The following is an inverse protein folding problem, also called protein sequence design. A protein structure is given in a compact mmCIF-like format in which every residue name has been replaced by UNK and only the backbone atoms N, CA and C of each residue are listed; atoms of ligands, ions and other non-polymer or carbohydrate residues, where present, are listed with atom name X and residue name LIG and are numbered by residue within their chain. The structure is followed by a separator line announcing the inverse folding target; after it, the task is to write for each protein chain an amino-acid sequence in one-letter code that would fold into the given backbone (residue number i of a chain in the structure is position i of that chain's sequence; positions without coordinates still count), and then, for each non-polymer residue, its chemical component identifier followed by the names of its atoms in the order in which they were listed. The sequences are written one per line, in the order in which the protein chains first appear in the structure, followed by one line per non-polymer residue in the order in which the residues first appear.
data_IF_285387136155
#
_entry.id   IF_285387136155
#
_cell.length_a   1.000
_cell.length_b   1.000
_cell.length_c   1.000
_cell.angle_alpha   90.00
_cell.angle_beta   90.00
_cell.angle_gamma   90.00
#
_symmetry.space_group_name_H-M   'P 1'
#
loop_
_entity.id
_entity.type
_entity.pdbx_description
1 polymer ?
#
# COMPACT_ATOMS: atom_id res chain seq x y z
N UNK A 1 -45.51 -13.11 17.40
CA UNK A 1 -44.17 -12.98 16.66
C UNK A 1 -42.90 -13.00 17.70
N UNK A 2 -42.42 -14.06 18.17
CA UNK A 2 -41.46 -14.33 19.08
C UNK A 2 -39.94 -13.98 18.73
N UNK A 3 -39.67 -12.73 20.00
CA UNK A 3 -38.68 -12.00 19.63
C UNK A 3 -37.42 -12.58 19.53
N UNK A 4 -37.40 -13.94 19.73
CA UNK A 4 -35.90 -14.22 19.81
C UNK A 4 -35.16 -15.31 18.10
N UNK A 5 -36.55 -15.08 17.45
CA UNK A 5 -36.62 -15.23 16.09
C UNK A 5 -36.09 -14.37 15.45
N UNK A 6 -36.55 -13.04 15.51
CA UNK A 6 -36.13 -11.89 14.55
C UNK A 6 -34.39 -11.30 15.46
N UNK A 7 -34.03 -11.66 16.51
CA UNK A 7 -32.53 -11.29 16.69
C UNK A 7 -31.98 -12.09 15.76
N UNK A 8 -31.79 -13.78 16.12
CA UNK A 8 -31.50 -14.57 15.54
C UNK A 8 -31.12 -14.13 14.04
N UNK A 9 -32.02 -13.47 13.21
CA UNK A 9 -31.82 -13.38 11.89
C UNK A 9 -31.10 -11.88 11.86
N UNK A 10 -31.20 -11.01 12.16
CA UNK A 10 -30.37 -9.89 12.45
C UNK A 10 -29.07 -10.29 12.80
N UNK A 11 -28.64 -11.33 13.74
CA UNK A 11 -27.39 -12.03 13.78
C UNK A 11 -26.93 -12.22 12.02
N UNK A 12 -27.47 -12.97 11.88
CA UNK A 12 -27.27 -13.74 10.31
C UNK A 12 -26.99 -12.70 9.19
N UNK A 13 -27.97 -12.12 8.81
CA UNK A 13 -27.36 -10.59 8.29
C UNK A 13 -26.00 -9.95 8.33
N UNK A 14 -26.27 -9.78 9.68
CA UNK A 14 -25.18 -8.81 10.34
C UNK A 14 -23.51 -9.91 9.58
N UNK A 15 -23.64 -11.05 10.46
CA UNK A 15 -22.48 -11.99 10.25
C UNK A 15 -22.26 -12.43 8.18
N UNK A 16 -23.31 -12.64 7.70
CA UNK A 16 -22.93 -12.44 5.96
C UNK A 16 -23.11 -10.87 5.70
N UNK A 17 -23.41 -10.29 5.83
CA UNK A 17 -22.87 -8.70 5.19
C UNK A 17 -21.37 -8.68 5.98
N UNK A 18 -20.85 -9.10 6.95
CA UNK A 18 -19.42 -9.12 7.56
C UNK A 18 -18.83 -10.04 6.48
N UNK A 19 -19.14 -11.16 6.22
CA UNK A 19 -18.07 -12.24 5.25
C UNK A 19 -17.67 -11.81 3.88
N UNK A 20 -19.12 -10.68 3.49
CA UNK A 20 -19.19 -10.67 2.17
C UNK A 20 -18.44 -8.80 2.03
N UNK A 21 -18.29 -8.49 3.39
CA UNK A 21 -17.37 -6.90 3.94
C UNK A 21 -15.61 -7.64 3.62
N UNK A 22 -14.95 -8.76 3.69
CA UNK A 22 -13.96 -9.45 3.72
C UNK A 22 -14.11 -9.42 2.36
N UNK A 23 -14.38 -8.16 1.73
CA UNK A 23 -13.44 -7.78 0.28
C UNK A 23 -12.17 -8.08 0.67
N UNK A 24 -11.43 -8.77 -0.43
CA UNK A 24 -10.10 -9.44 -0.88
C UNK A 24 -9.73 -7.85 -1.43
N UNK A 25 -9.23 -7.44 -1.11
CA UNK A 25 -8.97 -6.18 -1.25
C UNK A 25 -7.66 -5.79 -2.28
N UNK A 26 -8.59 -6.31 -3.75
CA UNK A 26 -7.45 -6.46 -4.69
C UNK A 26 -6.70 -5.24 -4.93
N UNK A 27 -5.44 -4.66 -4.04
CA UNK A 27 -5.03 -3.41 -4.40
C UNK A 27 -4.53 -3.32 -6.09
N UNK A 28 -4.19 -2.56 -6.96
CA UNK A 28 -3.94 -1.64 -7.85
C UNK A 28 -3.05 -1.07 -8.00
N UNK A 29 -1.64 -1.61 -8.53
CA UNK A 29 -0.79 -0.71 -9.01
C UNK A 29 -0.19 -0.48 -10.47
N UNK A 30 0.36 0.35 -10.47
CA UNK A 30 1.51 0.66 -11.75
C UNK A 30 2.23 -0.97 -11.72
N UNK A 31 2.80 -1.42 -12.91
CA UNK A 31 3.67 -2.02 -12.94
C UNK A 31 4.19 -1.87 -14.26
N UNK A 32 5.88 -1.65 -14.44
CA UNK A 32 6.90 -1.59 -15.57
C UNK A 32 8.18 -2.30 -14.71
N UNK A 33 8.61 -2.94 -15.40
CA UNK A 33 9.89 -3.72 -15.54
C UNK A 33 11.11 -3.21 -16.36
N UNK A 34 12.28 -2.98 -16.03
CA UNK A 34 13.30 -2.87 -17.08
C UNK A 34 14.14 -4.09 -17.35
N UNK A 35 14.50 -4.09 -18.59
CA UNK A 35 14.81 -5.32 -19.30
C UNK A 35 15.74 -5.85 -18.14
N UNK A 36 15.74 -7.12 -18.43
CA UNK A 36 17.16 -8.12 -17.25
C UNK A 36 18.82 -7.96 -17.73
N UNK A 37 18.82 -7.55 -19.08
CA UNK A 37 20.05 -7.02 -19.73
C UNK A 37 20.98 -6.52 -18.92
N UNK A 38 19.79 -5.60 -18.19
CA UNK A 38 20.86 -4.33 -17.47
C UNK A 38 21.12 -2.80 -18.19
N UNK A 39 20.30 -3.29 -19.74
CA UNK A 39 19.88 -1.96 -20.22
C UNK A 39 19.61 -0.71 -19.46
N UNK A 40 19.76 0.70 -20.00
CA UNK A 40 19.22 1.81 -18.76
C UNK A 40 17.47 1.45 -19.06
N UNK A 41 17.04 1.82 -18.24
CA UNK A 41 15.21 1.73 -17.74
C UNK A 41 14.49 3.10 -17.31
N UNK A 42 15.03 4.16 -17.74
CA UNK A 42 14.92 5.47 -17.11
C UNK A 42 13.31 5.71 -16.78
N UNK A 43 13.15 6.34 -15.84
CA UNK A 43 11.68 6.85 -15.04
C UNK A 43 10.43 7.47 -16.54
N UNK A 44 11.29 7.91 -17.51
CA UNK A 44 10.28 8.29 -18.64
C UNK A 44 9.90 7.12 -19.41
N UNK A 45 10.37 6.36 -19.35
CA UNK A 45 10.47 4.80 -20.68
C UNK A 45 9.66 3.98 -19.67
N UNK A 46 9.63 3.76 -18.25
CA UNK A 46 8.56 3.45 -17.31
C UNK A 46 7.46 3.88 -17.20
N UNK A 47 7.24 5.15 -17.31
CA UNK A 47 5.89 6.32 -17.20
C UNK A 47 5.14 5.54 -18.16
N UNK A 48 6.12 5.50 -19.64
CA UNK A 48 4.95 5.61 -21.19
C UNK A 48 4.79 3.92 -21.24
N UNK A 49 5.42 2.95 -20.69
CA UNK A 49 5.08 1.40 -20.74
C UNK A 49 4.35 1.16 -19.84
N UNK A 50 4.53 2.24 -18.46
CA UNK A 50 3.55 1.50 -17.20
C UNK A 50 2.14 0.51 -17.59
N UNK A 51 1.59 -0.73 -16.92
CA UNK A 51 0.51 -0.75 -17.14
C UNK A 51 -0.11 -0.72 -15.47
N UNK A 52 -1.29 -1.36 -15.52
CA UNK A 52 -2.04 -1.27 -14.02
C UNK A 52 -2.28 -2.49 -13.97
N UNK A 53 -1.77 -3.38 -12.78
CA UNK A 53 -2.04 -4.77 -12.37
C UNK A 53 -3.23 -4.51 -11.31
N UNK A 54 -3.74 -5.94 -10.75
CA UNK A 54 -4.36 -5.86 -9.81
C UNK A 54 -3.40 -7.02 -9.18
N UNK A 55 -3.18 -6.63 -7.79
CA UNK A 55 -1.99 -7.25 -6.75
C UNK A 55 -3.18 -8.31 -6.14
N UNK A 56 -2.47 -9.50 -6.01
CA UNK A 56 -3.03 -10.62 -5.18
C UNK A 56 -2.62 -10.40 -3.34
N UNK A 57 -3.66 -10.84 -2.64
CA UNK A 57 -3.41 -11.15 -1.14
C UNK A 57 -2.01 -10.13 -0.68
N UNK A 58 -2.09 -9.27 0.54
CA UNK A 58 -1.49 -8.44 1.06
C UNK A 58 -0.67 -7.65 0.28
N UNK A 59 -1.30 -7.77 -0.94
CA UNK A 59 0.31 -6.93 -1.16
C UNK A 59 0.38 -5.28 -1.15
N UNK A 60 1.73 -4.31 -1.62
CA UNK A 60 1.93 -3.03 -1.36
C UNK A 60 2.24 -2.83 -2.62
N UNK A 61 2.52 -1.16 -3.33
CA UNK A 61 2.89 -1.52 -4.21
C UNK A 61 3.94 -0.42 -4.20
N UNK A 62 4.84 -1.40 -4.87
CA UNK A 62 6.15 -1.08 -4.90
C UNK A 62 6.85 -0.14 -5.93
N UNK A 63 7.61 1.23 -5.70
CA UNK A 63 8.19 1.17 -6.33
C UNK A 63 10.16 1.84 -6.36
N UNK A 64 11.14 1.58 -7.21
CA UNK A 64 12.32 1.79 -6.78
C UNK A 64 12.38 1.87 -8.12
N UNK A 65 13.49 3.23 -7.74
CA UNK A 65 14.31 3.63 -9.15
C UNK A 65 15.93 3.98 -8.31
N UNK A 66 16.84 3.06 -9.31
CA UNK A 66 18.34 3.66 -8.78
C UNK A 66 19.13 3.86 -9.67
N UNK A 67 20.36 4.71 -9.77
CA UNK A 67 21.18 5.10 -11.09
C UNK A 67 22.47 5.20 -10.45
N UNK A 68 23.31 4.18 -11.26
CA UNK A 68 24.77 4.09 -10.82
C UNK A 68 25.81 4.77 -11.63
N UNK A 69 26.56 5.01 -12.01
CA UNK A 69 27.63 6.10 -12.20
C UNK A 69 28.84 5.55 -12.38
N UNK A 70 29.22 4.82 -14.10
CA UNK A 70 30.30 4.66 -14.31
C UNK A 70 31.11 5.58 -15.57
N UNK A 71 32.14 6.15 -14.95
CA UNK A 71 32.22 7.28 -15.66
C UNK A 71 31.52 8.40 -16.15
N UNK A 72 31.47 8.96 -17.10
CA UNK A 72 30.82 9.88 -17.90
C UNK A 72 29.37 9.04 -17.93
N UNK A 73 29.12 8.16 -17.69
CA UNK A 73 27.55 6.97 -18.11
C UNK A 73 26.99 6.80 -17.12
N UNK A 74 25.62 7.59 -16.87
CA UNK A 74 24.59 7.36 -15.94
C UNK A 74 24.07 5.71 -16.33
N UNK A 75 23.57 5.02 -15.28
CA UNK A 75 22.96 3.93 -15.81
C UNK A 75 21.73 4.14 -14.92
N UNK A 76 19.97 4.51 -15.40
CA UNK A 76 19.14 4.65 -14.88
C UNK A 76 17.69 3.75 -14.82
N UNK A 77 17.41 2.95 -13.93
CA UNK A 77 16.53 2.35 -13.85
C UNK A 77 15.52 2.39 -13.08
N UNK A 78 14.18 2.39 -13.06
CA UNK A 78 12.85 2.59 -12.34
C UNK A 78 12.15 0.74 -13.01
N UNK A 79 11.59 0.56 -11.76
CA UNK A 79 10.84 -0.72 -11.52
C UNK A 79 9.89 -0.31 -10.85
N UNK A 80 8.23 -0.82 -11.43
CA UNK A 80 7.20 -0.49 -9.98
C UNK A 80 6.58 -2.14 -10.26
N UNK A 81 5.55 -2.19 -9.17
CA UNK A 81 5.14 -3.78 -9.00
C UNK A 81 4.35 -3.81 -7.68
N UNK A 82 3.64 -4.91 -7.53
CA UNK A 82 2.88 -5.20 -6.35
C UNK A 82 4.11 -6.40 -5.83
N UNK A 83 4.22 -5.60 -4.37
CA UNK A 83 5.18 -6.60 -3.32
C UNK A 83 4.31 -6.64 -2.32
N UNK A 84 5.04 -7.90 -1.65
CA UNK A 84 4.26 -8.46 -0.23
C UNK A 84 5.20 -8.07 1.22
N UNK A 85 6.03 -7.30 0.88
CA UNK A 85 6.61 -6.07 1.60
C UNK A 85 7.86 -5.84 0.91
N UNK A 86 7.88 -4.22 1.58
CA UNK A 86 8.95 -3.24 1.28
C UNK A 86 10.16 -3.44 1.18
N UNK A 87 10.51 -4.28 2.43
CA UNK A 87 12.35 -4.68 2.90
C UNK A 87 12.84 -5.34 1.83
N UNK A 88 12.21 -6.16 0.69
CA UNK A 88 12.74 -6.80 -0.36
C UNK A 88 13.31 -6.10 -0.95
N UNK A 89 12.55 -4.45 -1.61
CA UNK A 89 13.17 -3.58 -2.54
C UNK A 89 13.92 -2.64 -1.41
N UNK A 90 13.97 -2.22 -0.50
CA UNK A 90 15.05 -1.92 0.94
C UNK A 90 15.96 -2.18 0.41
N UNK A 91 16.36 -4.03 0.80
CA UNK A 91 17.34 -4.52 0.58
C UNK A 91 18.80 -4.56 -1.04
N UNK A 92 17.28 -4.56 -1.71
CA UNK A 92 18.05 -4.14 -2.72
C UNK A 92 18.60 -3.17 -3.10
N UNK A 93 18.00 -1.53 -2.82
CA UNK A 93 18.49 -0.06 -3.19
C UNK A 93 19.43 -0.20 -2.10
N UNK A 94 19.88 -0.95 -1.13
CA UNK A 94 20.80 -1.16 -0.01
C UNK A 94 21.86 -1.55 -0.83
N UNK A 95 21.47 -2.82 -1.55
CA UNK A 95 23.03 -3.69 -2.81
C UNK A 95 23.35 -2.36 -2.96
N UNK A 96 23.09 -1.49 -3.64
CA UNK A 96 23.11 -0.44 -4.90
C UNK A 96 24.21 0.61 -4.16
N UNK A 97 23.82 1.15 -3.35
CA UNK A 97 24.05 2.11 -2.41
C UNK A 97 25.39 1.71 -1.58
N UNK A 98 25.68 0.56 -1.46
CA UNK A 98 27.27 -0.07 -0.86
C UNK A 98 28.15 -0.55 -2.10
N UNK A 99 27.28 -0.34 -3.66
CA UNK A 99 28.09 -0.74 -4.70
C UNK A 99 28.74 0.48 -5.62
N UNK A 100 28.24 1.63 -4.66
CA UNK A 100 28.56 3.54 -4.98
C UNK A 100 27.41 4.15 -5.55
N UNK A 101 26.51 3.41 -5.88
CA UNK A 101 25.13 3.64 -6.56
C UNK A 101 24.06 5.16 -5.79
N UNK A 102 23.40 5.11 -6.55
CA UNK A 102 22.00 5.99 -5.71
C UNK A 102 20.56 5.03 -5.47
N UNK A 103 19.56 4.79 -5.15
CA UNK A 103 18.72 4.25 -5.28
C UNK A 103 17.83 4.82 -4.19
N UNK A 104 16.11 4.99 -4.37
CA UNK A 104 15.29 5.17 -3.71
C UNK A 104 14.21 4.11 -4.12
N UNK A 105 13.40 4.13 -3.54
CA UNK A 105 12.43 3.39 -2.82
C UNK A 105 11.61 3.77 -2.50
N UNK A 106 9.78 3.43 -2.57
CA UNK A 106 8.74 3.69 -2.19
C UNK A 106 7.95 2.62 -1.75
N UNK A 107 6.92 2.19 -0.85
CA UNK A 107 5.62 1.35 -0.77
C UNK A 107 4.95 1.99 -0.45
N UNK A 108 3.34 1.94 -0.89
CA UNK A 108 1.98 2.21 -0.17
C UNK A 108 0.93 1.55 -0.36
N UNK A 109 -0.13 1.46 0.27
CA UNK A 109 -1.00 0.66 0.46
C UNK A 109 -2.69 1.04 -0.17
N UNK A 110 -2.50 2.19 -1.27
CA UNK A 110 -3.58 2.73 -2.07
C UNK A 110 -3.23 2.73 -3.50
N UNK A 111 -4.86 1.88 -3.93
CA UNK A 111 -4.87 2.21 -5.28
C UNK A 111 -3.65 3.00 -6.15
N UNK A 112 -2.70 2.69 -7.09
CA UNK A 112 -2.48 3.05 -8.01
C UNK A 112 -1.07 4.20 -7.22
N UNK A 113 -1.26 4.29 -5.73
CA UNK A 113 0.08 5.28 -5.47
C UNK A 113 1.50 4.99 -5.25
N UNK A 114 1.97 4.13 -6.44
CA UNK A 114 3.37 3.80 -7.04
C UNK A 114 3.57 4.77 -8.15
N UNK A 115 2.60 5.61 -8.38
CA UNK A 115 2.75 6.76 -9.75
C UNK A 115 3.37 7.67 -9.54
N UNK A 116 3.27 8.75 -10.44
CA UNK A 116 4.19 9.87 -10.37
C UNK A 116 5.43 9.84 -10.55
N UNK A 117 6.21 10.93 -10.18
CA UNK A 117 7.86 10.94 -10.14
C UNK A 117 8.08 10.95 -9.13
N UNK A 118 9.51 10.30 -8.71
CA UNK A 118 9.76 10.00 -7.65
C UNK A 118 10.32 11.56 -6.74
N UNK A 119 9.40 12.50 -6.06
CA UNK A 119 9.98 13.23 -5.42
C UNK A 119 11.25 12.60 -4.48
N UNK A 120 12.36 13.43 -4.44
CA UNK A 120 13.36 12.90 -3.48
C UNK A 120 12.67 12.98 -1.81
N UNK A 121 12.29 11.97 -1.49
CA UNK A 121 11.85 11.73 -0.25
C UNK A 121 12.82 12.36 0.84
N UNK A 122 12.74 13.62 1.28
CA UNK A 122 13.47 13.82 2.65
C UNK A 122 13.13 12.96 3.58
N UNK A 123 13.26 12.08 4.19
CA UNK A 123 12.93 11.66 5.61
C UNK A 123 11.66 11.69 5.91
N UNK A 124 10.35 10.85 5.44
CA UNK A 124 9.22 11.22 6.37
C UNK A 124 9.03 10.41 7.70
N UNK A 125 9.63 10.99 8.77
CA UNK A 125 8.81 10.34 10.01
C UNK A 125 7.78 10.00 10.06
N UNK A 126 7.15 9.02 10.91
CA UNK A 126 6.11 8.68 10.49
C UNK A 126 5.22 9.49 11.85
N UNK A 127 3.67 9.99 10.46
CA UNK A 127 2.78 10.26 11.32
C UNK A 127 1.91 9.56 11.34
N UNK A 128 1.58 8.79 12.86
CA UNK A 128 1.22 7.87 13.13
C UNK A 128 -0.31 8.99 13.35
N UNK A 129 -1.17 9.17 12.58
CA UNK A 129 -2.62 9.45 12.78
C UNK A 129 -3.55 8.42 13.21
N UNK A 130 -3.15 8.07 14.47
CA UNK A 130 -3.99 7.98 15.29
C UNK A 130 -5.61 8.35 15.60
N UNK A 131 -6.29 8.27 14.64
CA UNK A 131 -8.01 8.39 14.94
C UNK A 131 -8.27 7.68 15.95
N UNK A 132 -8.06 8.93 17.08
CA UNK A 132 -8.55 8.76 18.35
C UNK A 132 -10.29 7.87 18.51
N UNK A 133 -10.10 6.64 18.81
CA UNK A 133 -11.82 6.26 18.97
C UNK A 133 -12.30 7.04 20.32
N UNK A 134 -13.39 7.46 19.45
CA UNK A 134 -14.48 8.32 20.45
C UNK A 134 -15.63 7.31 20.84
N UNK A 135 -16.14 6.50 21.80
CA UNK A 135 -17.05 6.36 22.26
C UNK A 135 -17.83 7.17 23.09
N UNK A 136 -18.82 7.67 22.82
CA UNK A 136 -19.49 8.19 23.53
C UNK A 136 -20.67 7.84 23.96
N UNK A 137 -20.27 7.39 25.56
CA UNK A 137 -21.11 7.13 26.61
C UNK A 137 -22.05 7.70 26.71
N UNK A 138 -23.58 7.46 27.06
CA UNK A 138 -24.82 7.57 27.56
C UNK A 138 -25.04 6.26 28.57
N UNK A 139 -25.01 5.80 29.47
CA UNK A 139 -25.50 5.13 30.26
C UNK A 139 -26.31 6.43 31.08
N UNK A 140 -27.71 5.95 30.84
CA UNK A 140 -28.54 6.57 31.74
C UNK A 140 -30.09 5.45 32.10
N UNK A 141 -29.07 4.74 33.07
CA UNK A 141 -30.13 3.04 33.70
C UNK A 141 -30.37 4.42 35.17
N UNK A 142 -31.93 4.12 35.17
CA UNK A 142 -32.66 4.19 36.45
C UNK A 142 -32.60 5.65 37.39
N UNK A 143 -33.34 6.32 37.66
CA UNK A 143 -34.44 6.38 38.69
C UNK A 143 -35.58 7.51 38.22
N UNK A 144 -36.80 7.30 38.40
CA UNK A 144 -37.87 8.74 39.29
C UNK A 144 -38.86 7.07 39.28
N UNK A 145 -39.91 6.47 40.10
CA UNK A 145 -40.84 6.06 40.49
C UNK A 145 -41.82 6.97 40.25
N UNK A 146 -42.99 6.44 40.61
CA UNK A 146 -44.73 7.34 40.65
C UNK A 146 -45.49 8.17 39.81
N UNK A 147 -46.29 7.57 39.44
CA UNK A 147 -47.67 8.31 38.65
C UNK A 147 -48.23 7.30 38.19
#
# INVERSE_FOLDING_TARGET
MNPTVALMNVFLIIFIASCMLRRVNCLKCYECKGPDDGRPYPQEMCERESTIITCLNHSLCGRYLHRIKSGALVNEVEARSCVVDCKSIENSCRAIILAGGNCTHSCCDKDLCNGGKSAAVKGSQGSLLVTAMAPAIVYLSTLKEEG
#
